data_IF_796927154177
#
_entry.id   IF_796927154177
#
_cell.length_a   1.000
_cell.length_b   1.000
_cell.length_c   1.000
_cell.angle_alpha   90.00
_cell.angle_beta   90.00
_cell.angle_gamma   90.00
#
_symmetry.space_group_name_H-M   'P 1'
#
loop_
_entity.id
_entity.type
_entity.pdbx_description
1 polymer ?
#
# COMPACT_ATOMS: atom_id res chain seq x y z
N UNK A 1 -6.04 -9.63 -6.34
CA UNK A 1 -5.25 -8.54 -6.81
C UNK A 1 -6.91 -7.85 -7.64
N UNK A 2 -7.18 -8.78 -9.19
CA UNK A 2 -8.63 -7.98 -9.48
C UNK A 2 -9.89 -7.83 -8.96
N UNK A 3 -10.34 -8.83 -7.87
CA UNK A 3 -11.26 -8.55 -7.38
C UNK A 3 -11.48 -7.51 -6.06
N UNK A 4 -9.90 -7.18 -5.64
CA UNK A 4 -9.58 -6.04 -4.78
C UNK A 4 -9.90 -4.62 -5.21
N UNK A 5 -9.80 -4.63 -6.64
CA UNK A 5 -9.57 -3.35 -7.52
C UNK A 5 -11.05 -3.17 -7.67
N UNK A 6 -11.74 -4.30 -8.21
CA UNK A 6 -13.24 -3.98 -8.88
C UNK A 6 -14.04 -3.73 -7.39
N UNK A 7 -13.69 -4.48 -6.45
CA UNK A 7 -14.34 -4.07 -5.41
C UNK A 7 -13.89 -2.36 -4.52
N UNK A 8 -12.79 -1.76 -4.49
CA UNK A 8 -12.36 -0.64 -4.60
C UNK A 8 -13.05 0.66 -5.32
N UNK A 9 -13.03 0.40 -6.86
CA UNK A 9 -13.66 1.26 -7.66
C UNK A 9 -15.59 1.19 -7.88
N UNK A 10 -15.64 0.06 -7.14
CA UNK A 10 -17.34 0.17 -7.20
C UNK A 10 -17.67 1.15 -5.54
N UNK A 11 -16.81 0.54 -5.11
CA UNK A 11 -16.56 1.31 -3.42
C UNK A 11 -16.70 3.12 -3.61
N UNK A 12 -15.86 3.49 -4.33
CA UNK A 12 -15.36 4.93 -4.53
C UNK A 12 -16.69 5.62 -5.35
N UNK A 13 -17.16 4.73 -6.66
CA UNK A 13 -18.05 5.69 -7.76
C UNK A 13 -19.15 5.12 -8.06
N UNK A 14 -19.55 4.11 -6.83
CA UNK A 14 -20.85 3.43 -7.13
C UNK A 14 -21.66 3.85 -5.57
N UNK A 15 -23.47 3.80 -5.74
CA UNK A 15 -24.15 3.78 -4.60
C UNK A 15 -23.96 2.18 -4.29
N UNK A 16 -24.53 1.85 -2.88
CA UNK A 16 -24.52 0.38 -2.18
C UNK A 16 -24.67 -0.31 -2.73
N UNK A 17 -26.37 -0.06 -3.54
CA UNK A 17 -27.10 -1.01 -4.09
C UNK A 17 -26.96 -1.62 -5.36
N UNK A 18 -25.70 -1.07 -5.97
CA UNK A 18 -25.24 -1.65 -7.52
C UNK A 18 -23.63 -2.13 -7.12
N UNK A 19 -23.11 -1.69 -6.14
CA UNK A 19 -21.40 -2.30 -5.94
C UNK A 19 -21.63 -4.19 -6.22
N UNK A 20 -22.32 -4.94 -5.83
CA UNK A 20 -22.18 -6.22 -6.22
C UNK A 20 -21.99 -6.10 -7.60
N UNK A 21 -23.05 -5.72 -8.27
CA UNK A 21 -23.14 -6.18 -9.75
C UNK A 21 -21.88 -5.21 -10.47
N UNK A 22 -21.61 -4.09 -10.16
CA UNK A 22 -20.65 -3.45 -10.72
C UNK A 22 -19.47 -3.88 -10.75
N UNK A 23 -18.84 -4.71 -9.55
CA UNK A 23 -18.31 -5.68 -9.50
C UNK A 23 -17.72 -6.61 -9.93
N UNK A 24 -18.64 -7.77 -10.21
CA UNK A 24 -18.97 -8.10 -10.91
C UNK A 24 -18.74 -8.36 -12.59
N UNK A 25 -19.18 -7.44 -12.84
CA UNK A 25 -18.80 -6.85 -14.20
C UNK A 25 -17.46 -6.52 -14.69
N UNK A 26 -16.53 -6.14 -13.73
CA UNK A 26 -15.72 -5.38 -13.83
C UNK A 26 -15.02 -6.65 -13.99
N UNK A 27 -14.63 -7.28 -12.89
CA UNK A 27 -14.15 -8.76 -13.04
C UNK A 27 -14.41 -9.55 -14.33
N UNK A 28 -15.38 -9.62 -14.75
CA UNK A 28 -15.54 -10.40 -16.26
C UNK A 28 -15.26 -9.63 -16.96
N UNK A 29 -15.23 -8.15 -17.32
CA UNK A 29 -14.00 -7.68 -18.07
C UNK A 29 -12.97 -7.45 -18.05
N UNK A 30 -12.45 -7.46 -17.25
CA UNK A 30 -10.75 -7.89 -16.77
C UNK A 30 -10.60 -9.14 -17.38
N UNK A 31 -10.78 -9.95 -16.34
CA UNK A 31 -10.96 -11.50 -16.79
C UNK A 31 -10.85 -11.52 -18.83
N UNK A 32 -11.80 -11.03 -19.54
CA UNK A 32 -11.74 -11.53 -20.59
C UNK A 32 -10.42 -10.58 -21.31
N UNK A 33 -10.46 -9.26 -21.30
CA UNK A 33 -9.12 -8.39 -21.57
C UNK A 33 -7.88 -9.39 -21.06
N UNK A 34 -7.75 -9.88 -20.03
CA UNK A 34 -6.59 -10.78 -19.72
C UNK A 34 -6.22 -12.05 -20.49
N UNK A 35 -7.81 -12.48 -20.99
CA UNK A 35 -7.74 -14.13 -22.04
C UNK A 35 -7.55 -13.53 -23.36
N UNK A 36 -7.53 -12.24 -23.67
CA UNK A 36 -7.40 -11.66 -25.03
C UNK A 36 -5.71 -11.03 -25.23
N UNK A 37 -5.02 -10.17 -23.62
CA UNK A 37 -4.24 -9.86 -23.91
C UNK A 37 -3.22 -10.12 -22.44
N UNK A 38 -2.28 -11.46 -23.08
CA UNK A 38 -1.92 -11.91 -21.76
C UNK A 38 -1.11 -11.06 -20.79
N UNK A 39 0.15 -10.27 -21.87
CA UNK A 39 1.31 -9.85 -21.50
C UNK A 39 1.07 -8.13 -21.93
N UNK A 40 -0.53 -7.80 -21.70
CA UNK A 40 -0.81 -6.40 -22.18
C UNK A 40 -1.37 -5.94 -20.59
N UNK A 41 -0.74 -4.85 -20.12
CA UNK A 41 -1.45 -3.76 -18.76
C UNK A 41 -3.15 -4.17 -18.97
N UNK A 42 -3.54 -4.47 -17.58
CA UNK A 42 -5.33 -3.96 -17.86
C UNK A 42 -5.34 -2.10 -17.60
N UNK A 43 -5.67 -2.06 -18.87
CA UNK A 43 -6.54 -0.80 -19.04
C UNK A 43 -7.82 -0.46 -18.58
N UNK A 44 -8.12 0.72 -17.68
CA UNK A 44 -8.95 0.62 -16.61
C UNK A 44 -9.73 2.52 -17.32
N UNK A 45 -10.26 2.53 -18.23
CA UNK A 45 -10.77 3.40 -19.39
C UNK A 45 -10.47 5.12 -18.34
N UNK A 46 -11.11 5.27 -17.45
CA UNK A 46 -11.84 6.31 -15.99
C UNK A 46 -10.98 6.56 -15.06
N UNK A 47 -9.73 5.66 -15.07
CA UNK A 47 -8.95 5.71 -13.68
C UNK A 47 -7.68 6.97 -14.25
N UNK A 48 -7.62 7.56 -13.07
CA UNK A 48 -6.40 9.17 -12.98
C UNK A 48 -5.20 8.41 -13.13
N UNK A 49 -4.32 8.56 -13.75
CA UNK A 49 -2.86 8.08 -14.18
C UNK A 49 -2.07 7.44 -13.48
N UNK A 50 -2.20 8.10 -12.39
CA UNK A 50 -1.20 8.09 -10.69
C UNK A 50 -1.88 6.49 -10.26
N UNK A 51 -3.61 6.03 -10.31
CA UNK A 51 -4.37 5.35 -10.37
C UNK A 51 -3.67 4.06 -11.17
N UNK A 52 -3.67 4.38 -12.39
CA UNK A 52 -3.35 3.17 -13.43
C UNK A 52 -2.05 2.35 -13.13
N UNK A 53 -1.11 3.51 -12.46
CA UNK A 53 0.43 2.58 -11.96
C UNK A 53 0.07 1.67 -11.30
N UNK A 54 -0.53 1.56 -10.41
CA UNK A 54 -0.66 0.46 -9.60
C UNK A 54 -1.10 -0.93 -10.29
N UNK A 55 -2.38 -0.41 -11.34
CA UNK A 55 -2.58 -1.56 -11.74
C UNK A 55 -1.29 -1.96 -13.05
N UNK A 56 -0.26 -1.43 -13.44
CA UNK A 56 0.61 -1.88 -14.46
C UNK A 56 1.53 -2.78 -13.43
N UNK A 57 1.98 -2.93 -12.64
CA UNK A 57 2.51 -4.06 -11.62
C UNK A 57 1.61 -5.23 -11.96
N UNK A 58 0.51 -5.39 -12.52
CA UNK A 58 -0.20 -6.80 -11.61
C UNK A 58 0.03 -7.62 -12.82
N UNK A 59 1.06 -7.39 -13.46
CA UNK A 59 2.16 -8.59 -14.79
C UNK A 59 2.85 -9.17 -13.58
N UNK A 60 3.59 -8.52 -13.02
CA UNK A 60 4.66 -8.81 -11.74
C UNK A 60 4.34 -9.20 -10.77
N UNK A 61 2.64 -9.26 -10.36
CA UNK A 61 2.54 -9.40 -8.60
C UNK A 61 2.55 -10.95 -8.66
N UNK A 62 3.17 -11.28 -7.41
CA UNK A 62 2.75 -12.85 -7.00
C UNK A 62 1.26 -13.07 -6.50
N UNK A 63 0.61 -14.18 -6.98
CA UNK A 63 -0.56 -14.09 -6.96
C UNK A 63 -0.80 -15.01 -5.41
N UNK A 64 -0.07 -15.82 -5.27
CA UNK A 64 0.37 -16.34 -3.76
C UNK A 64 0.77 -15.36 -2.83
N UNK A 65 1.05 -14.07 -2.71
CA UNK A 65 1.63 -13.08 -1.88
C UNK A 65 0.68 -12.68 -0.89
N UNK A 66 -0.88 -12.85 -1.44
CA UNK A 66 -1.95 -12.43 -0.50
C UNK A 66 -2.40 -13.32 0.47
N UNK A 67 -1.70 -14.71 0.23
CA UNK A 67 -1.96 -15.46 0.72
C UNK A 67 -0.94 -16.07 2.28
N UNK A 68 -0.15 -15.34 1.99
CA UNK A 68 0.93 -15.67 2.95
C UNK A 68 0.85 -14.58 4.02
N UNK A 69 -0.10 -13.41 4.09
CA UNK A 69 -0.49 -12.51 4.60
C UNK A 69 -1.61 -13.46 5.85
N UNK A 70 -2.55 -13.64 4.68
CA UNK A 70 -3.36 -14.25 5.35
C UNK A 70 -3.64 -15.79 6.01
N UNK A 71 -2.31 -16.60 6.03
CA UNK A 71 -1.79 -17.54 6.64
C UNK A 71 -0.81 -17.42 7.74
N UNK A 72 -0.19 -15.89 7.75
CA UNK A 72 0.82 -15.25 8.49
C UNK A 72 2.44 -16.43 8.01
N UNK A 73 2.61 -16.61 7.32
CA UNK A 73 3.72 -17.31 6.56
C UNK A 73 4.47 -15.90 6.04
N UNK A 74 4.15 -15.03 5.56
CA UNK A 74 5.19 -13.60 5.12
C UNK A 74 6.68 -13.18 6.10
N UNK A 75 6.30 -13.99 6.94
CA UNK A 75 7.68 -13.50 7.62
C UNK A 75 8.94 -14.52 7.72
N UNK A 76 8.33 -16.01 7.16
CA UNK A 76 9.41 -17.38 7.39
C UNK A 76 10.37 -17.30 8.29
N UNK A 77 9.70 -16.64 9.35
CA UNK A 77 9.92 -17.52 10.90
C UNK A 77 11.06 -16.34 11.30
N UNK A 78 11.49 -14.95 10.42
CA UNK A 78 12.34 -14.05 11.07
C UNK A 78 11.61 -12.82 11.51
N UNK A 79 12.08 -12.51 12.77
CA UNK A 79 11.29 -11.12 13.24
C UNK A 79 11.77 -9.79 12.24
N UNK A 80 10.85 -8.52 12.26
CA UNK A 80 11.07 -7.60 11.61
C UNK A 80 12.28 -6.78 12.31
N UNK A 81 12.59 -7.04 13.64
CA UNK A 81 13.43 -6.10 14.29
C UNK A 81 14.97 -7.11 14.15
N UNK A 82 15.16 -8.21 13.45
CA UNK A 82 16.32 -8.45 13.56
C UNK A 82 16.27 -7.83 11.79
N UNK A 83 15.93 -7.75 11.12
CA UNK A 83 15.83 -7.41 9.99
C UNK A 83 16.13 -5.39 10.16
N UNK A 84 15.75 -4.90 11.14
CA UNK A 84 15.77 -3.27 11.36
C UNK A 84 17.25 -3.05 12.19
N UNK A 85 17.43 -4.27 12.82
CA UNK A 85 18.73 -4.11 12.90
C UNK A 85 20.03 -4.47 12.75
N UNK A 86 19.80 -4.68 11.19
CA UNK A 86 20.86 -4.84 10.25
C UNK A 86 21.40 -3.35 9.66
N UNK A 87 19.96 -2.38 9.80
CA UNK A 87 20.69 -1.38 8.83
C UNK A 87 21.06 -0.23 9.90
N UNK A 88 22.31 -0.03 9.10
CA UNK A 88 23.34 0.67 9.56
C UNK A 88 23.22 2.19 8.78
N UNK A 89 22.85 2.36 7.62
CA UNK A 89 22.73 3.49 6.96
C UNK A 89 21.93 4.72 7.80
N UNK A 90 22.38 5.57 7.05
CA UNK A 90 21.80 6.71 8.24
C UNK A 90 20.23 6.82 7.29
N UNK A 91 19.51 6.75 8.74
CA UNK A 91 17.86 6.34 7.98
C UNK A 91 16.77 7.60 8.40
N UNK A 92 16.02 7.57 7.62
CA UNK A 92 14.95 8.48 8.18
C UNK A 92 13.64 7.92 8.03
N UNK A 93 12.70 7.71 9.14
CA UNK A 93 11.70 7.06 9.32
C UNK A 93 10.50 8.06 9.04
N UNK A 94 9.81 8.05 7.85
CA UNK A 94 8.57 9.02 7.40
C UNK A 94 7.13 8.51 8.23
N UNK A 95 6.94 9.00 8.94
CA UNK A 95 5.47 8.03 9.82
C UNK A 95 4.20 9.55 8.97
N UNK A 96 3.24 9.28 8.46
CA UNK A 96 1.81 9.01 8.21
C UNK A 96 1.00 9.19 9.98
N UNK A 97 0.30 9.99 9.57
CA UNK A 97 -0.78 10.17 10.59
C UNK A 97 -1.50 8.76 11.08
N UNK A 98 -1.44 8.21 12.45
CA UNK A 98 -1.96 6.99 12.86
C UNK A 98 -3.73 7.56 12.90
N UNK A 99 -4.47 6.87 12.16
CA UNK A 99 -5.66 6.78 11.83
C UNK A 99 -6.61 5.71 12.73
N UNK A 100 -7.33 5.94 13.32
CA UNK A 100 -8.08 4.87 14.49
C UNK A 100 -9.49 4.92 13.66
N UNK A 101 -10.58 3.73 13.37
CA UNK A 101 -11.66 3.22 12.63
C UNK A 101 -12.23 3.33 14.36
N UNK A 102 -13.71 3.60 14.25
CA UNK A 102 -14.51 3.87 15.12
C UNK A 102 -14.29 2.45 15.82
N UNK A 103 -14.22 1.31 15.10
CA UNK A 103 -14.09 -0.13 15.69
C UNK A 103 -12.99 -0.32 16.27
N UNK A 104 -11.81 0.92 16.85
CA UNK A 104 -11.11 0.82 17.37
C UNK A 104 -9.39 -0.03 16.83
N UNK A 105 -10.10 -0.09 14.90
CA UNK A 105 -9.17 -0.86 14.41
C UNK A 105 -8.11 0.16 14.11
N UNK A 106 -6.59 -0.29 13.76
CA UNK A 106 -5.85 0.85 13.09
C UNK A 106 -5.89 0.72 11.68
N UNK A 107 -6.57 2.05 10.99
CA UNK A 107 -6.68 2.59 9.62
C UNK A 107 -5.22 3.27 9.33
N UNK A 108 -3.90 2.55 9.86
CA UNK A 108 -2.61 3.41 9.42
C UNK A 108 -2.17 2.52 8.89
N UNK A 109 -0.71 2.25 8.32
CA UNK A 109 -0.01 1.26 8.15
C UNK A 109 1.05 0.70 8.83
N UNK A 110 1.08 1.71 10.24
CA UNK A 110 2.24 1.88 11.25
C UNK A 110 1.19 2.67 12.67
N UNK A 111 1.32 1.33 13.77
CA UNK A 111 1.28 2.45 14.86
C UNK A 111 2.64 3.11 15.49
N UNK A 112 2.06 4.26 16.53
CA UNK A 112 3.06 4.57 16.85
C UNK A 112 3.51 4.02 18.04
N UNK A 113 3.35 2.68 18.98
CA UNK A 113 4.49 1.65 18.85
C UNK A 113 5.21 0.79 18.03
N UNK A 114 4.86 0.98 16.68
CA UNK A 114 5.65 0.69 15.67
C UNK A 114 6.90 1.50 15.37
N UNK A 115 6.79 2.77 15.32
CA UNK A 115 7.36 3.42 15.27
C UNK A 115 8.80 3.47 16.81
N UNK A 116 8.40 3.33 17.77
CA UNK A 116 9.05 3.18 18.89
C UNK A 116 9.84 1.82 18.76
N UNK A 117 9.34 0.90 17.87
CA UNK A 117 10.20 -0.18 18.28
C UNK A 117 11.43 -0.32 16.51
N UNK A 118 10.82 0.69 15.77
CA UNK A 118 12.03 1.00 14.69
C UNK A 118 12.81 1.65 15.61
N UNK A 119 12.62 2.40 16.23
CA UNK A 119 13.91 3.69 16.69
C UNK A 119 14.48 3.26 18.06
N UNK A 120 13.73 1.91 18.35
CA UNK A 120 15.08 0.90 18.97
C UNK A 120 15.77 -0.01 18.17
N UNK A 121 15.06 -0.31 17.26
CA UNK A 121 15.96 -1.26 16.45
C UNK A 121 17.13 -0.39 15.61
N UNK A 122 16.71 0.59 15.03
CA UNK A 122 18.20 1.16 13.97
C UNK A 122 18.43 2.60 14.81
N UNK A 123 19.78 2.45 14.73
CA UNK A 123 20.29 2.89 15.23
C UNK A 123 20.58 4.32 15.23
N UNK A 124 21.05 4.68 13.82
CA UNK A 124 21.22 6.26 12.86
C UNK A 124 19.72 6.23 12.44
N UNK A 125 18.34 6.08 13.22
CA UNK A 125 17.41 6.72 12.44
C UNK A 125 16.58 7.99 13.00
N UNK A 126 16.34 8.83 12.30
CA UNK A 126 15.68 10.05 12.79
C UNK A 126 14.18 9.64 12.41
N UNK A 127 13.11 10.01 13.13
CA UNK A 127 11.66 9.83 12.81
C UNK A 127 11.04 11.42 12.77
N UNK A 128 10.58 11.46 11.44
CA UNK A 128 9.77 12.68 10.85
C UNK A 128 8.31 12.24 10.98
N UNK A 129 7.28 13.18 11.43
CA UNK A 129 6.27 13.22 11.60
C UNK A 129 5.59 13.71 10.66
N UNK A 130 4.04 13.15 9.73
CA UNK A 130 3.60 14.05 8.96
C UNK A 130 2.19 14.12 9.35
N UNK A 131 1.47 15.50 9.37
CA UNK A 131 0.29 15.55 9.37
C UNK A 131 -0.45 15.45 7.95
N UNK A 132 -0.29 13.85 7.71
CA UNK A 132 -1.36 13.67 6.01
C UNK A 132 -1.52 11.59 6.03
N UNK A 133 -2.06 11.75 5.14
CA UNK A 133 -2.52 10.08 4.89
C UNK A 133 -1.37 9.33 4.78
N UNK A 134 -1.60 7.72 4.31
CA UNK A 134 -0.20 7.11 3.86
C UNK A 134 0.13 7.75 2.75
N UNK A 135 -0.17 8.28 1.99
CA UNK A 135 0.35 8.82 0.30
C UNK A 135 1.84 10.19 1.05
N UNK A 136 2.49 9.99 2.09
CA UNK A 136 3.23 11.47 2.02
C UNK A 136 4.01 12.06 0.85
N UNK A 137 4.39 11.20 0.06
CA UNK A 137 4.93 12.01 -1.01
C UNK A 137 4.25 12.48 -2.40
N UNK A 138 2.45 12.26 -2.13
CA UNK A 138 1.20 12.68 -2.38
C UNK A 138 0.95 14.16 -2.09
N UNK A 139 0.70 14.28 -0.72
CA UNK A 139 0.18 15.06 -0.06
C UNK A 139 0.91 15.68 0.25
N UNK A 140 2.34 15.73 0.72
CA UNK A 140 3.04 16.42 1.65
C UNK A 140 4.67 16.30 0.53
N UNK A 141 4.33 16.66 -1.21
CA UNK A 141 6.15 16.31 -2.02
C UNK A 141 6.91 17.02 -1.59
N UNK A 142 6.91 18.53 -0.79
CA UNK A 142 8.16 19.49 -0.84
C UNK A 142 8.33 19.03 0.55
N UNK A 143 7.78 18.33 1.19
CA UNK A 143 8.36 18.10 2.65
C UNK A 143 8.78 16.65 2.66
N UNK A 144 8.86 15.99 1.45
CA UNK A 144 9.33 14.52 1.59
C UNK A 144 10.35 14.87 0.89
N UNK A 145 10.58 15.58 -0.23
CA UNK A 145 11.85 15.80 -0.91
C UNK A 145 12.74 16.49 -0.20
N UNK A 146 12.36 17.29 0.52
CA UNK A 146 13.55 18.18 2.05
C UNK A 146 13.61 16.55 2.67
N UNK A 147 12.85 16.06 3.50
CA UNK A 147 13.95 14.64 3.58
C UNK A 147 14.83 14.07 3.23
N UNK A 148 14.39 13.91 2.10
CA UNK A 148 15.43 13.01 1.37
C UNK A 148 16.93 13.67 0.99
N UNK A 149 16.72 15.24 0.76
CA UNK A 149 17.86 16.00 0.78
C UNK A 149 18.53 16.03 1.99
N UNK A 150 17.80 16.03 3.01
CA UNK A 150 18.97 16.30 4.18
C UNK A 150 19.61 14.76 4.37
N UNK A 151 19.43 13.65 3.95
CA UNK A 151 19.84 12.57 3.80
C UNK A 151 21.68 12.52 3.67
N UNK A 152 22.28 12.32 4.42
CA UNK A 152 23.97 12.24 4.59
C UNK A 152 24.54 11.16 3.51
#
# INVERSE_FOLDING_TARGET
VLYYFANQYAWNFFPEKSRDKVRAKLVKMAAAYRKKHPNKDLKVLFWPKTALAGFQGMNNYDPLFGETFYNDSFHCGILHEDILRKVHCDTIFMKAKTNMGDDGLLMAALSDDDVKRVSKAVTNCEIVRFDCGHGIHIERPKEFIRCLMDLK
#
